data_IF_934075405778
#
_entry.id   IF_934075405778
#
_cell.length_a   1.000
_cell.length_b   1.000
_cell.length_c   1.000
_cell.angle_alpha   90.00
_cell.angle_beta   90.00
_cell.angle_gamma   90.00
#
_symmetry.space_group_name_H-M   'P 1'
#
loop_
_entity.id
_entity.type
_entity.pdbx_description
1 polymer ?
#
# COMPACT_ATOMS: atom_id res chain seq x y z
N UNK A 1 -4.38 -41.28 -38.51
CA UNK A 1 -5.01 -41.14 -37.54
C UNK A 1 -4.34 -39.34 -37.09
N UNK A 2 -5.23 -38.61 -36.58
CA UNK A 2 -4.69 -37.73 -35.77
C UNK A 2 -3.77 -37.32 -35.35
N UNK A 3 -3.30 -36.17 -36.46
CA UNK A 3 -2.05 -34.73 -36.06
C UNK A 3 -3.17 -34.30 -35.06
N UNK A 4 -2.69 -34.23 -33.60
CA UNK A 4 -2.66 -33.08 -32.43
C UNK A 4 -1.93 -31.66 -32.99
N UNK A 5 -2.61 -31.42 -33.22
CA UNK A 5 -2.29 -29.70 -33.58
C UNK A 5 -1.94 -29.29 -32.21
N UNK A 6 -0.66 -28.78 -31.64
CA UNK A 6 -0.52 -28.00 -30.76
C UNK A 6 -1.60 -26.84 -30.78
N UNK A 7 -2.12 -26.66 -30.10
CA UNK A 7 -2.66 -25.00 -30.32
C UNK A 7 -1.38 -23.95 -29.99
N UNK A 8 -1.14 -22.88 -30.51
CA UNK A 8 -0.52 -22.40 -30.40
C UNK A 8 -0.80 -21.36 -28.98
N UNK A 9 0.36 -21.35 -28.53
CA UNK A 9 0.44 -20.99 -26.94
C UNK A 9 -0.01 -19.37 -26.79
N UNK A 10 -0.13 -18.38 -28.24
CA UNK A 10 -0.61 -17.22 -28.37
C UNK A 10 -2.40 -17.56 -28.14
N UNK A 11 -2.71 -18.87 -28.05
CA UNK A 11 -4.16 -18.55 -27.94
C UNK A 11 -5.12 -18.84 -26.61
N UNK A 12 -4.05 -18.96 -25.98
CA UNK A 12 -3.85 -18.84 -24.10
C UNK A 12 -3.87 -17.58 -23.39
N UNK A 13 -5.08 -17.32 -23.20
CA UNK A 13 -5.11 -16.06 -22.37
C UNK A 13 -4.70 -16.34 -21.08
N UNK A 14 -3.88 -17.14 -20.29
CA UNK A 14 -3.91 -17.58 -18.91
C UNK A 14 -1.94 -17.42 -19.49
N UNK A 15 -1.65 -17.91 -21.09
CA UNK A 15 0.00 -18.29 -21.00
C UNK A 15 -0.21 -16.23 -21.47
N UNK A 16 -0.69 -15.28 -22.38
CA UNK A 16 -0.94 -14.48 -22.64
C UNK A 16 -0.58 -13.26 -21.30
N UNK A 17 -1.57 -13.42 -20.27
CA UNK A 17 -1.39 -12.78 -18.82
C UNK A 17 -0.20 -13.00 -18.19
N UNK A 18 0.35 -14.45 -18.08
CA UNK A 18 1.83 -14.51 -17.38
C UNK A 18 2.71 -14.21 -18.08
N UNK A 19 3.24 -14.19 -19.53
CA UNK A 19 3.75 -13.64 -20.25
C UNK A 19 3.97 -11.68 -20.07
N UNK A 20 3.08 -10.83 -20.17
CA UNK A 20 2.75 -10.09 -20.29
C UNK A 20 2.71 -8.88 -18.97
N UNK A 21 2.17 -10.06 -17.62
CA UNK A 21 2.69 -9.69 -16.21
C UNK A 21 4.35 -9.34 -15.94
N UNK A 22 5.14 -10.75 -16.85
CA UNK A 22 6.74 -10.81 -16.42
C UNK A 22 7.12 -9.64 -17.46
N UNK A 23 6.88 -9.18 -18.69
CA UNK A 23 7.21 -8.53 -19.06
C UNK A 23 6.72 -6.83 -18.56
N UNK A 24 5.92 -6.74 -17.80
CA UNK A 24 5.70 -5.70 -17.27
C UNK A 24 6.33 -5.37 -15.72
N UNK A 25 6.19 -6.21 -15.16
CA UNK A 25 7.40 -6.68 -13.82
C UNK A 25 8.64 -6.29 -14.26
N UNK A 26 9.36 -6.89 -15.61
CA UNK A 26 10.88 -6.60 -16.10
C UNK A 26 10.74 -4.95 -15.75
N UNK A 27 9.97 -4.37 -16.70
CA UNK A 27 10.02 -3.14 -17.64
C UNK A 27 9.84 -2.04 -15.85
N UNK A 28 9.16 -2.31 -15.52
CA UNK A 28 8.90 -1.85 -13.79
C UNK A 28 10.71 -1.55 -13.41
N UNK A 29 11.60 -2.33 -13.51
CA UNK A 29 13.22 -2.15 -13.14
C UNK A 29 13.77 -1.58 -14.32
N UNK A 30 13.24 -1.14 -15.42
CA UNK A 30 14.11 -0.77 -16.75
C UNK A 30 13.71 0.99 -16.56
N UNK A 31 15.16 1.65 -17.36
CA UNK A 31 14.45 3.49 -17.62
C UNK A 31 15.59 3.62 -18.32
N UNK A 32 14.69 4.09 -19.43
CA UNK A 32 15.13 4.31 -20.54
C UNK A 32 15.92 5.76 -20.87
N UNK A 33 15.82 6.69 -19.70
CA UNK A 33 16.58 8.07 -19.16
C UNK A 33 17.78 7.97 -17.94
N UNK A 34 17.86 6.97 -17.56
CA UNK A 34 19.14 6.48 -16.53
C UNK A 34 20.34 5.65 -17.64
N UNK A 35 22.04 6.14 -17.45
CA UNK A 35 22.39 5.65 -18.36
C UNK A 35 22.80 4.20 -17.67
N UNK A 36 23.25 2.90 -18.74
CA UNK A 36 23.23 1.58 -18.26
C UNK A 36 23.93 1.48 -16.98
N UNK A 37 25.29 1.98 -16.67
CA UNK A 37 25.52 2.12 -14.94
C UNK A 37 24.95 2.11 -14.02
N UNK A 38 23.85 2.70 -14.06
CA UNK A 38 22.62 2.89 -12.27
C UNK A 38 21.91 1.70 -12.72
N UNK A 39 22.56 0.48 -11.65
CA UNK A 39 21.07 -0.26 -11.80
C UNK A 39 20.47 0.15 -10.89
N UNK A 40 18.81 0.21 -11.47
CA UNK A 40 17.36 0.49 -10.58
C UNK A 40 17.13 -0.69 -9.55
N UNK A 41 17.58 -1.81 -9.75
CA UNK A 41 17.42 -2.63 -8.89
C UNK A 41 17.81 -2.98 -7.89
N UNK A 42 19.41 -2.08 -7.84
CA UNK A 42 19.86 -1.76 -7.01
C UNK A 42 19.51 -0.59 -6.09
N UNK A 43 18.98 0.35 -7.02
CA UNK A 43 18.53 1.32 -5.98
C UNK A 43 16.75 1.15 -5.77
N UNK A 44 16.43 0.09 -5.94
CA UNK A 44 14.85 -0.54 -5.03
C UNK A 44 15.10 -1.21 -3.76
N UNK A 45 16.67 -1.94 -4.25
CA UNK A 45 16.94 -2.39 -2.93
C UNK A 45 17.43 -1.93 -2.08
N UNK A 46 18.07 -0.62 -2.36
CA UNK A 46 18.83 0.29 -1.44
C UNK A 46 17.53 0.95 -0.69
N UNK A 47 16.42 1.87 -1.76
CA UNK A 47 15.47 1.99 -0.98
C UNK A 47 14.22 1.76 0.20
N UNK A 48 14.22 0.38 -0.45
CA UNK A 48 13.51 -0.68 0.82
C UNK A 48 14.65 -1.20 2.03
N UNK A 49 16.01 -0.86 1.99
CA UNK A 49 16.96 -0.66 3.18
C UNK A 49 16.43 0.14 4.29
N UNK A 50 16.51 1.13 3.15
CA UNK A 50 16.26 2.92 3.77
C UNK A 50 14.72 2.81 4.93
N UNK A 51 13.90 2.91 3.92
CA UNK A 51 12.77 2.32 4.74
C UNK A 51 12.46 1.13 5.64
N UNK A 52 13.47 0.00 5.54
CA UNK A 52 13.05 -1.26 6.61
C UNK A 52 13.69 -0.98 7.95
N UNK A 53 14.90 -0.05 8.03
CA UNK A 53 15.31 0.08 8.64
C UNK A 53 14.87 0.91 10.46
N UNK A 54 14.21 2.05 10.04
CA UNK A 54 13.15 2.90 11.06
C UNK A 54 12.07 2.01 11.92
N UNK A 55 11.75 1.15 11.47
CA UNK A 55 10.54 0.41 12.07
C UNK A 55 11.22 -0.77 12.95
N UNK A 56 12.51 -1.14 12.28
CA UNK A 56 13.54 -2.04 13.17
C UNK A 56 13.97 -1.88 14.22
N UNK A 57 14.67 -0.37 14.30
CA UNK A 57 15.09 0.03 15.20
C UNK A 57 13.74 0.16 15.94
N UNK A 58 12.73 1.24 16.02
CA UNK A 58 11.59 1.69 16.66
C UNK A 58 10.96 0.10 17.23
N UNK A 59 10.87 -1.16 16.88
CA UNK A 59 10.68 -2.40 17.39
C UNK A 59 11.73 -2.51 17.71
N UNK A 60 12.74 -2.41 18.29
CA UNK A 60 13.69 -2.96 18.90
C UNK A 60 13.66 -2.52 20.59
N UNK A 61 13.56 -0.82 20.48
CA UNK A 61 13.43 -0.03 21.45
C UNK A 61 12.24 -0.63 22.29
N UNK A 62 10.89 -0.22 21.92
CA UNK A 62 9.71 -0.15 22.24
C UNK A 62 9.34 -1.78 22.64
N UNK A 63 9.97 -2.65 21.62
CA UNK A 63 9.75 -4.43 22.55
C UNK A 63 10.50 -4.54 24.16
N UNK A 64 11.44 -3.68 24.21
CA UNK A 64 12.08 -3.56 25.89
C UNK A 64 11.09 -3.17 26.51
N UNK A 65 9.84 -2.59 26.78
CA UNK A 65 8.98 -2.01 27.71
C UNK A 65 7.72 -3.05 28.00
N UNK A 66 8.17 -4.16 26.98
CA UNK A 66 6.67 -5.15 27.25
C UNK A 66 7.85 -6.69 28.17
N UNK A 67 6.98 -7.40 29.06
CA UNK A 67 7.51 -8.40 29.72
C UNK A 67 6.52 -9.50 30.47
N UNK A 68 6.58 -10.36 30.94
CA UNK A 68 5.90 -11.78 31.22
C UNK A 68 4.85 -11.07 32.20
N UNK A 69 5.29 -9.74 32.75
CA UNK A 69 4.70 -9.59 33.95
C UNK A 69 3.10 -8.82 33.27
N UNK A 70 3.25 -8.43 32.61
CA UNK A 70 1.70 -8.13 31.75
C UNK A 70 0.96 -8.89 31.41
N UNK A 71 -0.38 -8.31 31.91
CA UNK A 71 -1.49 -9.49 31.43
C UNK A 71 -2.03 -9.42 29.49
N UNK A 72 -2.69 -9.76 28.81
CA UNK A 72 -3.41 -9.95 27.98
C UNK A 72 -3.89 -8.26 27.18
N UNK A 73 -4.56 -7.55 27.94
CA UNK A 73 -5.29 -6.87 27.98
C UNK A 73 -4.58 -5.63 27.91
N UNK A 74 -3.47 -5.91 29.06
CA UNK A 74 -2.20 -4.59 29.37
C UNK A 74 -1.65 -4.32 27.76
N UNK A 75 -1.20 -5.66 27.42
CA UNK A 75 -0.40 -5.91 26.26
C UNK A 75 -1.40 -5.33 25.00
N UNK A 76 -2.40 -5.43 24.92
CA UNK A 76 -3.15 -5.27 23.92
C UNK A 76 -3.41 -3.31 23.76
N UNK A 77 -3.53 -2.89 24.73
CA UNK A 77 -4.16 -1.46 25.04
C UNK A 77 -2.80 -0.41 24.98
N UNK A 78 -1.81 -1.24 25.77
CA UNK A 78 -0.18 -0.44 25.87
C UNK A 78 0.14 -0.35 24.53
N UNK A 79 -0.02 -1.50 23.10
CA UNK A 79 0.71 -1.60 22.05
C UNK A 79 -0.36 -1.42 20.72
N UNK A 80 -1.50 -0.28 20.97
CA UNK A 80 -1.90 0.04 20.39
C UNK A 80 -1.11 1.27 19.42
N UNK A 81 -0.67 2.47 20.29
CA UNK A 81 0.08 3.40 19.72
C UNK A 81 1.10 2.94 18.85
N UNK A 82 1.62 1.78 19.08
CA UNK A 82 2.65 1.10 18.50
C UNK A 82 2.00 0.43 17.22
N UNK A 83 1.40 -0.22 17.52
CA UNK A 83 0.54 -1.01 15.92
C UNK A 83 0.30 0.14 14.91
N UNK A 84 -0.50 1.59 15.73
CA UNK A 84 -0.84 2.48 14.65
C UNK A 84 0.47 2.88 14.13
N UNK A 85 1.64 3.29 14.77
CA UNK A 85 3.24 3.56 14.33
C UNK A 85 3.14 2.83 12.79
N UNK A 86 3.38 1.50 13.00
CA UNK A 86 3.65 0.37 12.00
C UNK A 86 2.47 0.36 10.75
N UNK A 87 1.59 0.82 11.00
CA UNK A 87 0.52 0.90 10.11
C UNK A 87 1.08 1.90 9.43
N UNK A 88 0.63 3.17 10.02
CA UNK A 88 0.54 4.32 9.15
C UNK A 88 2.42 4.28 8.68
N UNK A 89 3.54 4.02 9.02
CA UNK A 89 4.50 3.67 9.02
C UNK A 89 4.40 2.70 7.15
N UNK A 90 4.02 1.84 7.29
CA UNK A 90 3.49 1.29 6.11
C UNK A 90 3.03 1.90 4.99
N UNK A 91 1.87 2.25 5.43
CA UNK A 91 1.54 3.40 4.26
C UNK A 91 1.70 4.45 3.80
N UNK A 92 3.21 5.38 4.88
CA UNK A 92 3.89 6.28 3.84
C UNK A 92 4.93 5.80 3.01
N UNK A 93 5.65 4.43 3.38
CA UNK A 93 6.62 3.85 2.77
C UNK A 93 6.15 3.50 1.24
N UNK A 94 4.70 2.75 1.26
CA UNK A 94 4.58 2.40 0.38
C UNK A 94 3.88 3.67 -0.55
N UNK A 95 3.11 4.67 -0.19
CA UNK A 95 2.88 6.07 -0.65
C UNK A 95 4.05 6.61 -1.19
N UNK A 96 5.36 6.38 -0.39
CA UNK A 96 6.58 7.29 -0.83
C UNK A 96 6.88 6.60 -2.07
N UNK A 97 6.70 5.08 -1.92
CA UNK A 97 7.31 4.58 -3.88
C UNK A 97 6.25 5.01 -4.77
N UNK A 98 5.35 4.95 -4.57
CA UNK A 98 4.10 4.83 -5.51
C UNK A 98 4.17 6.28 -6.24
N UNK A 99 4.68 7.73 -5.20
CA UNK A 99 4.81 8.79 -6.30
C UNK A 99 6.49 8.36 -6.65
N UNK A 100 7.54 8.01 -6.32
CA UNK A 100 8.40 7.36 -6.69
C UNK A 100 8.28 7.56 -8.60
N UNK A 101 7.10 6.06 -8.28
CA UNK A 101 6.99 5.69 -9.74
C UNK A 101 5.63 6.09 -10.39
N UNK A 102 5.15 7.27 -10.21
CA UNK A 102 4.22 8.23 -10.12
C UNK A 102 3.43 7.88 -11.94
N UNK A 103 4.90 8.44 -12.33
CA UNK A 103 4.64 8.51 -13.99
C UNK A 103 4.69 7.00 -14.62
N UNK A 104 5.17 6.06 -14.38
CA UNK A 104 4.88 4.81 -14.66
C UNK A 104 3.56 4.06 -14.24
N UNK A 105 2.35 4.52 -13.56
CA UNK A 105 1.53 3.61 -12.81
C UNK A 105 0.55 3.72 -14.66
N UNK A 106 0.98 4.56 -15.18
CA UNK A 106 -0.64 4.48 -16.10
C UNK A 106 0.46 4.25 -17.62
N UNK A 107 0.12 3.57 -19.13
CA UNK A 107 1.13 2.86 -20.17
C UNK A 107 1.15 4.36 -20.54
N UNK A 108 2.52 4.49 -21.16
CA UNK A 108 2.52 5.20 -22.26
C UNK A 108 2.24 5.10 -23.55
N UNK A 109 2.46 6.48 -24.20
CA UNK A 109 1.19 6.39 -25.47
C UNK A 109 2.02 5.69 -26.58
N UNK A 110 3.55 5.10 -26.10
CA UNK A 110 4.54 3.86 -26.92
C UNK A 110 3.85 2.62 -26.00
N UNK A 111 3.74 2.01 -24.80
CA UNK A 111 3.02 0.41 -24.47
C UNK A 111 1.68 0.82 -25.56
N UNK A 112 0.34 1.87 -25.45
CA UNK A 112 -0.46 2.21 -26.53
C UNK A 112 -0.67 1.69 -27.52
N UNK A 113 0.15 2.04 -27.84
CA UNK A 113 0.18 1.35 -29.71
C UNK A 113 0.83 0.36 -29.95
N UNK A 114 1.69 -0.07 -29.22
CA UNK A 114 2.53 -1.57 -29.20
C UNK A 114 1.02 -2.40 -28.86
N UNK A 115 1.00 -2.45 -27.59
CA UNK A 115 -0.49 -2.91 -27.27
C UNK A 115 -1.37 -3.00 -28.14
N UNK A 116 -1.55 -2.07 -28.90
CA UNK A 116 -2.85 -1.49 -29.71
C UNK A 116 -2.95 -2.45 -30.85
N UNK A 117 -1.77 -2.74 -31.56
CA UNK A 117 -1.40 -3.71 -33.21
C UNK A 117 -1.12 -5.47 -32.34
N UNK A 118 -1.63 -5.53 -31.16
CA UNK A 118 -1.08 -7.23 -30.45
C UNK A 118 -2.74 -7.44 -30.75
N UNK A 119 -3.15 -8.58 -30.89
CA UNK A 119 -4.70 -9.44 -30.91
C UNK A 119 -4.93 -9.99 -29.58
N UNK A 120 -4.55 -8.92 -28.44
CA UNK A 120 -4.63 -9.46 -27.38
C UNK A 120 -6.20 -8.57 -26.54
N UNK A 121 -6.71 -9.13 -25.60
CA UNK A 121 -7.75 -8.54 -24.97
C UNK A 121 -7.35 -7.30 -24.26
N UNK A 122 -8.08 -6.31 -23.98
CA UNK A 122 -7.60 -5.53 -23.32
C UNK A 122 -7.93 -5.54 -21.87
N UNK A 123 -8.68 -6.16 -21.46
CA UNK A 123 -9.35 -6.61 -19.86
C UNK A 123 -7.62 -7.35 -19.44
N UNK A 124 -7.26 -7.92 -20.34
CA UNK A 124 -5.89 -9.32 -20.38
C UNK A 124 -4.58 -7.83 -19.73
N UNK A 125 -4.39 -7.16 -20.76
CA UNK A 125 -3.26 -6.19 -20.13
C UNK A 125 -3.62 -5.48 -19.07
N UNK A 126 -4.71 -4.90 -19.37
CA UNK A 126 -4.95 -3.92 -17.95
C UNK A 126 -4.71 -5.17 -16.24
N UNK A 127 -5.06 -6.40 -16.31
CA UNK A 127 -5.08 -7.14 -15.21
C UNK A 127 -3.73 -7.52 -15.33
N UNK A 128 -3.31 -7.54 -16.10
CA UNK A 128 -1.51 -7.98 -16.18
C UNK A 128 -0.72 -6.93 -15.62
N UNK A 129 -1.08 -5.65 -16.14
CA UNK A 129 0.05 -4.78 -15.59
C UNK A 129 -0.49 -4.02 -14.32
N UNK A 130 -1.81 -3.82 -13.85
CA UNK A 130 -2.18 -4.18 -12.95
C UNK A 130 -1.58 -4.80 -11.52
N UNK A 131 -1.65 -6.20 -12.11
CA UNK A 131 -1.28 -7.36 -11.29
C UNK A 131 0.55 -6.92 -10.92
N UNK A 132 0.76 -6.85 -12.11
CA UNK A 132 2.80 -6.31 -11.81
C UNK A 132 2.71 -4.90 -10.87
N UNK A 133 2.39 -4.37 -11.07
CA UNK A 133 2.18 -3.12 -10.07
C UNK A 133 2.14 -3.72 -8.60
N UNK A 134 0.94 -4.19 -8.28
CA UNK A 134 0.52 -5.02 -7.04
C UNK A 134 1.36 -5.35 -6.40
N UNK A 135 2.12 -6.47 -7.29
CA UNK A 135 3.07 -7.25 -6.89
C UNK A 135 4.02 -6.32 -6.50
N UNK A 136 4.38 -5.91 -6.92
CA UNK A 136 6.19 -4.98 -6.57
C UNK A 136 5.70 -4.05 -5.29
N UNK A 137 4.71 -3.88 -5.21
CA UNK A 137 4.20 -2.88 -3.76
C UNK A 137 3.81 -3.62 -2.53
N UNK A 138 3.21 -4.58 -3.10
CA UNK A 138 3.39 -5.53 -1.86
C UNK A 138 4.54 -6.38 -1.74
N UNK A 139 5.59 -6.70 -2.97
CA UNK A 139 6.48 -7.05 -2.54
C UNK A 139 7.74 -6.41 -1.42
N UNK A 140 7.35 -4.65 -2.05
CA UNK A 140 8.21 -3.65 -1.27
C UNK A 140 7.70 -3.74 0.20
N UNK A 141 6.47 -3.84 0.37
CA UNK A 141 5.31 -3.47 1.93
C UNK A 141 5.97 -4.51 2.51
N UNK A 142 5.71 -5.91 2.29
CA UNK A 142 6.55 -7.64 2.62
C UNK A 142 8.36 -7.12 3.55
N UNK A 143 9.05 -6.14 2.24
CA UNK A 143 10.57 -6.38 2.77
C UNK A 143 10.67 -5.05 4.36
N UNK A 144 9.59 -4.15 3.99
CA UNK A 144 9.81 -2.86 4.75
C UNK A 144 9.06 -3.62 6.29
N UNK A 145 8.29 -4.23 6.11
CA UNK A 145 7.24 -4.74 7.50
C UNK A 145 8.08 -6.06 8.69
N UNK A 146 8.64 -6.69 7.55
CA UNK A 146 8.96 -7.69 7.62
C UNK A 146 10.17 -7.69 9.02
N UNK A 147 11.07 -6.51 9.01
CA UNK A 147 11.85 -6.91 10.81
C UNK A 147 10.77 -6.40 11.78
N UNK A 148 9.84 -5.30 11.67
CA UNK A 148 8.85 -4.96 12.47
C UNK A 148 8.39 -5.84 13.10
N UNK A 149 7.67 -6.37 11.92
CA UNK A 149 7.01 -7.82 12.19
C UNK A 149 7.46 -8.85 13.09
N UNK A 150 8.49 -9.49 13.06
CA UNK A 150 9.86 -10.30 13.34
C UNK A 150 9.94 -9.66 14.83
N UNK A 151 10.39 -8.72 15.13
CA UNK A 151 11.07 -7.76 16.11
C UNK A 151 9.86 -7.49 17.19
N UNK A 152 9.07 -6.85 16.68
CA UNK A 152 8.04 -6.26 17.48
C UNK A 152 6.94 -7.69 18.14
N UNK A 153 6.62 -8.38 17.33
CA UNK A 153 5.87 -9.82 17.39
C UNK A 153 6.50 -11.11 18.63
N UNK A 154 7.75 -10.77 18.07
CA UNK A 154 7.86 -11.97 18.79
C UNK A 154 8.55 -11.49 20.48
N UNK A 155 9.35 -10.05 20.41
CA UNK A 155 9.49 -9.84 21.70
C UNK A 155 7.78 -9.50 23.01
N UNK A 156 7.38 -8.77 21.85
CA UNK A 156 6.27 -8.55 22.63
C UNK A 156 4.86 -9.22 23.11
N UNK A 157 5.34 -10.38 22.23
CA UNK A 157 4.33 -11.84 22.63
C UNK A 157 4.82 -12.97 23.44
N UNK A 158 6.10 -12.74 23.34
CA UNK A 158 6.53 -14.49 24.05
C UNK A 158 6.38 -14.84 25.12
N UNK A 159 5.25 -14.19 25.57
CA UNK A 159 5.12 -14.62 27.09
C UNK A 159 3.31 -15.05 27.12
N UNK A 160 2.97 -14.76 25.98
CA UNK A 160 1.20 -15.11 25.26
C UNK A 160 1.02 -16.84 25.50
N UNK A 161 0.23 -17.14 25.74
CA UNK A 161 -0.17 -18.68 25.07
C UNK A 161 0.09 -18.71 23.46
N UNK A 162 0.45 -19.98 23.22
CA UNK A 162 1.17 -20.25 21.72
C UNK A 162 0.39 -19.86 20.63
N UNK A 163 -1.14 -20.06 20.92
CA UNK A 163 -2.25 -19.71 19.93
C UNK A 163 -2.41 -18.09 19.78
N UNK A 164 -2.29 -17.61 20.90
CA UNK A 164 -1.81 -16.05 21.00
C UNK A 164 -0.65 -15.21 20.41
N UNK A 165 0.47 -15.72 20.82
CA UNK A 165 1.44 -15.25 20.35
C UNK A 165 1.70 -15.91 18.79
N UNK A 166 1.45 -16.84 18.30
CA UNK A 166 1.62 -16.84 16.56
C UNK A 166 0.43 -16.20 15.62
N UNK A 167 -0.89 -15.43 16.03
CA UNK A 167 -1.66 -15.07 15.43
C UNK A 167 -0.99 -13.20 15.73
N UNK A 168 -0.28 -13.04 16.53
CA UNK A 168 0.24 -11.82 16.91
C UNK A 168 1.17 -11.23 15.56
N UNK A 169 2.37 -11.85 14.70
CA UNK A 169 2.93 -11.81 13.84
C UNK A 169 1.80 -11.54 12.24
N UNK A 170 1.05 -12.44 12.51
CA UNK A 170 0.27 -12.38 11.21
C UNK A 170 -0.84 -11.37 11.22
N UNK A 171 -1.52 -11.30 12.50
CA UNK A 171 -1.76 -9.89 12.66
C UNK A 171 -1.34 -8.24 11.96
N UNK A 172 0.08 -8.23 12.51
CA UNK A 172 0.72 -7.37 12.59
C UNK A 172 0.97 -7.11 10.86
N UNK A 173 1.55 -8.34 10.07
CA UNK A 173 1.85 -8.44 8.95
C UNK A 173 0.40 -8.28 8.22
N UNK A 174 -0.82 -8.58 8.30
CA UNK A 174 -1.86 -8.93 7.36
C UNK A 174 -2.41 -7.53 7.37
N UNK A 175 -2.18 -6.58 8.83
CA UNK A 175 -2.54 -5.51 8.92
C UNK A 175 -1.62 -4.12 8.10
N UNK A 176 -0.61 -4.21 8.48
CA UNK A 176 0.57 -3.67 7.79
C UNK A 176 0.73 -3.26 6.35
N UNK A 177 0.58 -4.92 5.74
CA UNK A 177 0.94 -5.21 4.01
C UNK A 177 -0.50 -4.71 3.42
N UNK A 178 -1.79 -4.41 4.36
CA UNK A 178 -2.84 -4.31 3.24
C UNK A 178 -3.33 -2.86 3.56
N UNK A 179 -3.05 -2.69 4.38
CA UNK A 179 -2.79 -0.64 4.84
C UNK A 179 -1.74 0.12 3.69
N UNK A 180 -1.08 -0.86 3.65
CA UNK A 180 0.03 -0.27 2.41
C UNK A 180 -0.38 -0.14 0.93
N UNK A 181 -1.01 -1.25 1.29
CA UNK A 181 -1.48 -1.62 -0.45
C UNK A 181 -2.77 -0.89 -0.90
N UNK A 182 -3.77 -0.12 0.04
CA UNK A 182 -4.94 0.54 0.25
C UNK A 182 -4.37 1.92 -0.02
N UNK A 183 -2.72 1.86 0.38
CA UNK A 183 -3.01 4.13 -0.40
C UNK A 183 -2.61 3.78 -1.59
N UNK A 184 -1.43 2.59 -1.67
CA UNK A 184 -0.91 2.42 -3.58
C UNK A 184 -2.72 2.30 -3.99
N UNK A 185 -3.11 2.11 -3.75
CA UNK A 185 -4.75 1.95 -4.52
C UNK A 185 -5.55 3.14 -4.77
N UNK A 186 -5.54 3.53 -3.88
CA UNK A 186 -6.19 5.16 -3.37
C UNK A 186 -5.39 6.02 -4.40
N UNK A 187 -3.98 5.82 -4.49
CA UNK A 187 -3.11 6.67 -5.12
C UNK A 187 -3.58 6.60 -6.97
N UNK A 188 -3.47 5.34 -7.04
CA UNK A 188 -3.98 5.03 -8.42
C UNK A 188 -5.61 5.09 -8.80
N UNK A 189 -6.58 4.95 -8.22
CA UNK A 189 -7.50 5.32 -8.45
C UNK A 189 -7.64 6.58 -8.71
N UNK A 190 -6.89 7.64 -7.78
CA UNK A 190 -7.32 9.02 -7.70
C UNK A 190 -6.57 9.40 -9.13
N UNK A 191 -5.15 9.32 -9.45
CA UNK A 191 -5.13 9.41 -10.74
C UNK A 191 -5.77 8.98 -12.02
N UNK A 192 -5.85 7.75 -11.50
CA UNK A 192 -7.14 7.18 -12.96
C UNK A 192 -8.09 8.59 -13.10
N UNK A 193 -8.83 7.94 -11.81
CA UNK A 193 -10.26 9.24 -11.91
C UNK A 193 -9.80 11.08 -12.25
N UNK A 194 -8.66 11.37 -11.89
CA UNK A 194 -8.02 12.80 -12.50
C UNK A 194 -8.12 12.50 -14.09
N UNK A 195 -7.13 11.48 -14.76
CA UNK A 195 -6.94 11.35 -15.88
C UNK A 195 -8.27 11.39 -16.61
N UNK A 196 -9.53 10.97 -15.98
CA UNK A 196 -10.57 10.51 -16.86
C UNK A 196 -11.48 12.24 -17.10
N UNK A 197 -10.93 12.76 -16.01
CA UNK A 197 -11.73 13.66 -15.69
C UNK A 197 -11.61 15.43 -16.59
N UNK A 198 -10.09 15.53 -16.43
CA UNK A 198 -9.07 16.88 -16.29
C UNK A 198 -8.61 16.56 -18.16
N UNK A 199 -7.93 17.75 -18.28
CA UNK A 199 -7.88 17.63 -19.70
C UNK A 199 -6.06 17.76 -19.35
N UNK A 200 -5.27 16.99 -20.75
CA UNK A 200 -4.11 16.67 -20.17
C UNK A 200 -3.11 18.07 -19.43
N UNK A 201 -3.20 19.21 -19.76
CA UNK A 201 -2.38 20.41 -19.42
C UNK A 201 -2.63 20.90 -18.05
N UNK A 202 -3.85 20.56 -17.15
CA UNK A 202 -4.29 20.52 -15.77
C UNK A 202 -4.45 19.12 -15.11
N UNK A 203 -4.24 18.20 -16.05
CA UNK A 203 -4.03 16.68 -15.08
C UNK A 203 -2.49 16.78 -14.41
N UNK A 204 -1.63 17.25 -15.25
CA UNK A 204 -0.31 17.70 -15.52
C UNK A 204 0.62 18.70 -13.37
N UNK A 205 -0.60 19.67 -13.49
CA UNK A 205 -0.77 20.40 -12.44
C UNK A 205 -1.25 19.98 -11.40
N UNK A 206 -2.30 19.09 -11.47
CA UNK A 206 -3.23 18.83 -10.13
C UNK A 206 -2.36 17.78 -10.07
N UNK A 207 -1.76 16.71 -10.50
CA UNK A 207 -1.14 15.71 -10.13
C UNK A 207 0.30 15.85 -9.10
N UNK A 208 0.51 17.07 -9.85
CA UNK A 208 1.81 17.46 -9.32
C UNK A 208 1.65 17.87 -7.40
N UNK A 209 0.24 18.36 -7.61
CA UNK A 209 0.18 19.39 -6.48
C UNK A 209 -0.41 18.18 -5.48
N UNK A 210 -0.66 16.86 -6.27
CA UNK A 210 -1.25 15.89 -5.16
C UNK A 210 -0.23 14.82 -4.97
N UNK A 211 0.52 15.11 -5.67
CA UNK A 211 2.16 14.19 -5.02
C UNK A 211 2.71 15.17 -4.14
N UNK A 212 2.54 16.60 -4.46
CA UNK A 212 3.54 17.29 -3.26
C UNK A 212 2.50 17.30 -1.89
N UNK A 213 1.13 17.50 -1.86
CA UNK A 213 0.80 17.28 -0.90
C UNK A 213 1.00 15.94 0.01
N UNK A 214 1.08 14.88 -0.61
CA UNK A 214 0.86 13.32 -0.41
C UNK A 214 2.24 13.48 0.49
N UNK A 215 3.20 13.91 -0.51
CA UNK A 215 4.48 13.71 0.27
C UNK A 215 4.93 14.68 1.87
N UNK A 216 4.27 16.08 1.38
CA UNK A 216 4.11 16.71 2.65
C UNK A 216 3.68 15.94 3.69
N UNK A 217 2.12 15.16 3.79
CA UNK A 217 1.49 15.02 5.11
C UNK A 217 1.90 13.27 5.11
N UNK A 218 2.90 12.81 4.16
CA UNK A 218 4.14 12.05 4.64
C UNK A 218 5.01 11.90 5.63
N UNK A 219 5.38 13.23 5.41
CA UNK A 219 7.01 13.61 5.71
C UNK A 219 6.47 14.33 7.25
N UNK A 220 5.04 14.99 7.47
CA UNK A 220 4.42 14.98 8.90
C UNK A 220 4.26 13.91 9.76
N UNK A 221 3.42 12.95 8.67
CA UNK A 221 3.26 11.65 9.86
C UNK A 221 4.32 10.95 10.27
N UNK A 222 5.66 10.70 9.19
CA UNK A 222 6.82 10.03 9.61
C UNK A 222 7.60 10.91 10.42
N UNK A 223 7.89 12.23 10.76
CA UNK A 223 8.53 12.90 12.31
C UNK A 223 7.66 13.10 12.83
N UNK A 224 5.95 13.44 13.15
CA UNK A 224 5.47 13.41 13.84
C UNK A 224 4.91 12.14 15.04
N UNK A 225 4.69 11.20 14.34
CA UNK A 225 4.02 10.21 14.63
C UNK A 225 4.85 9.94 15.54
N UNK A 226 6.09 9.59 15.83
CA UNK A 226 6.80 8.78 16.92
C UNK A 226 6.44 9.76 18.12
N UNK A 227 6.54 10.83 18.38
CA UNK A 227 6.59 11.94 19.29
C UNK A 227 5.08 11.94 19.71
N UNK A 228 3.54 11.84 18.69
CA UNK A 228 2.50 11.80 18.88
C UNK A 228 2.22 10.66 20.12
N UNK A 229 2.59 9.41 19.14
CA UNK A 229 2.54 8.03 19.93
C UNK A 229 2.85 7.68 21.29
N UNK A 230 4.47 8.06 21.52
CA UNK A 230 5.01 8.23 22.53
C UNK A 230 3.92 9.08 23.86
N UNK A 231 3.48 10.20 23.25
CA UNK A 231 2.61 11.13 24.54
C UNK A 231 1.26 10.41 24.44
N UNK A 232 0.67 10.00 23.38
CA UNK A 232 -0.63 9.05 24.25
C UNK A 232 0.09 7.51 24.42
N UNK A 233 1.51 6.77 24.39
CA UNK A 233 1.23 5.60 25.63
C UNK A 233 1.74 6.31 27.12
N UNK A 234 2.22 7.46 27.27
CA UNK A 234 2.66 7.93 28.27
C UNK A 234 1.68 8.40 29.17
N UNK A 235 0.57 8.02 28.51
CA UNK A 235 -0.59 7.99 29.49
C UNK A 235 -0.79 7.38 30.21
N UNK A 236 -0.79 7.61 31.66
CA UNK A 236 -1.16 6.13 32.41
C UNK A 236 -2.21 5.15 32.57
N UNK A 237 -2.37 3.92 31.97
CA UNK A 237 -3.19 2.72 32.64
C UNK A 237 -3.51 2.38 33.72
N UNK A 238 -3.20 3.10 35.07
CA UNK A 238 -3.40 2.96 36.06
C UNK A 238 -4.28 4.27 36.89
N UNK A 239 -3.70 5.78 36.25
CA UNK A 239 -4.77 6.56 36.17
C UNK A 239 -6.02 6.56 35.21
N UNK A 240 -6.08 5.15 34.80
CA UNK A 240 -7.45 5.57 34.33
C UNK A 240 -8.57 4.44 34.63
N UNK A 241 -8.63 3.58 35.59
CA UNK A 241 -9.72 2.91 36.21
C UNK A 241 -10.88 3.46 36.62
N UNK A 242 -10.74 5.21 37.23
CA UNK A 242 -11.60 6.11 36.93
C UNK A 242 -11.89 7.03 35.80
N UNK A 243 -11.25 7.17 35.24
CA UNK A 243 -11.82 7.72 33.09
C UNK A 243 -12.09 6.38 32.67
N UNK A 244 -11.44 5.52 32.98
CA UNK A 244 -11.65 4.26 32.01
C UNK A 244 -13.75 4.35 32.66
N UNK A 245 -14.06 4.23 33.58
CA UNK A 245 -15.40 3.99 33.71
C UNK A 245 -16.37 5.17 33.42
N UNK A 246 -15.73 6.57 33.05
CA UNK A 246 -16.08 7.24 32.86
C UNK A 246 -16.43 8.17 31.24
N UNK A 247 -15.82 7.46 30.23
CA UNK A 247 -15.93 7.46 29.30
C UNK A 247 -16.38 6.20 28.62
N UNK A 248 -16.73 5.96 27.64
CA UNK A 248 -17.96 4.96 26.63
C UNK A 248 -16.57 3.71 26.26
N UNK A 249 -16.02 2.95 27.43
CA UNK A 249 -15.69 2.03 26.80
C UNK A 249 -13.46 1.78 27.29
N UNK A 250 -13.54 0.65 27.02
CA UNK A 250 -11.94 0.39 27.90
C UNK A 250 -11.02 1.58 26.67
N UNK A 251 -11.43 1.58 25.66
CA UNK A 251 -10.84 1.83 24.33
C UNK A 251 -10.72 3.80 24.05
N UNK A 252 -11.18 4.80 25.67
CA UNK A 252 -10.74 6.11 25.09
C UNK A 252 -9.84 6.80 25.25
N UNK A 253 -9.26 5.90 25.64
CA UNK A 253 -7.42 6.21 25.53
C UNK A 253 -7.03 6.13 24.28
N UNK A 254 -7.63 5.57 23.10
CA UNK A 254 -7.57 6.06 21.98
C UNK A 254 -8.72 6.62 21.22
N UNK A 255 -8.64 8.09 21.76
CA UNK A 255 -9.33 9.03 21.18
C UNK A 255 -9.64 9.10 20.17
N UNK A 256 -8.62 8.83 19.28
CA UNK A 256 -9.02 8.76 17.80
C UNK A 256 -10.25 7.90 17.24
N UNK A 257 -10.13 6.65 17.98
CA UNK A 257 -11.61 5.84 17.55
C UNK A 257 -12.39 5.51 18.26
N UNK A 258 -12.44 7.22 19.33
CA UNK A 258 -14.03 7.29 19.90
C UNK A 258 -14.02 8.57 19.28
N UNK A 259 -13.33 9.86 18.48
CA UNK A 259 -14.07 10.88 18.18
C UNK A 259 -14.55 11.03 17.06
N UNK A 260 -15.34 11.38 16.69
CA UNK A 260 -16.05 11.47 15.26
C UNK A 260 -14.81 11.68 14.10
N UNK A 261 -13.94 12.50 13.87
CA UNK A 261 -12.72 12.59 13.16
C UNK A 261 -11.91 11.00 13.05
N UNK A 262 -11.30 10.35 13.87
CA UNK A 262 -10.12 9.82 14.11
C UNK A 262 -11.14 8.65 13.33
N UNK A 263 -11.81 8.04 13.48
CA UNK A 263 -12.60 6.94 12.73
C UNK A 263 -12.83 7.02 11.24
N UNK A 264 -12.54 8.44 10.36
CA UNK A 264 -11.84 8.20 9.31
C UNK A 264 -10.75 7.82 9.00
N UNK A 265 -9.42 7.80 9.81
CA UNK A 265 -8.26 8.06 9.54
C UNK A 265 -7.90 6.50 9.07
N UNK A 266 -7.19 6.54 7.81
CA UNK A 266 -7.09 4.53 7.28
C UNK A 266 -6.61 3.72 8.38
N UNK A 267 -5.32 4.10 9.08
CA UNK A 267 -4.50 3.84 10.35
C UNK A 267 -5.27 2.95 11.16
N UNK A 268 -6.82 3.74 11.43
CA UNK A 268 -7.53 3.09 12.89
C UNK A 268 -8.12 2.24 11.64
N UNK A 269 -8.74 1.73 10.35
CA UNK A 269 -9.53 0.88 9.99
C UNK A 269 -8.60 -0.72 10.03
N UNK A 270 -7.47 -0.41 9.90
CA UNK A 270 -6.23 -1.89 9.87
C UNK A 270 -5.89 -2.05 11.31
N UNK A 271 -5.92 -0.74 12.44
CA UNK A 271 -5.81 -1.18 13.43
C UNK A 271 -7.06 -2.28 13.96
N UNK A 272 -8.00 -2.08 13.65
CA UNK A 272 -9.41 -3.12 13.79
C UNK A 272 -9.14 -4.56 13.06
N UNK A 273 -8.34 -4.26 11.81
CA UNK A 273 -8.07 -6.11 11.23
C UNK A 273 -7.02 -6.29 12.18
N UNK A 274 -5.64 -5.71 12.80
CA UNK A 274 -5.01 -6.56 13.56
C UNK A 274 -5.61 -6.96 14.89
N UNK A 275 -6.58 -6.09 15.25
CA UNK A 275 -7.12 -6.90 16.64
C UNK A 275 -7.86 -7.80 16.66
N UNK A 276 -8.71 -8.35 15.37
CA UNK A 276 -9.62 -8.81 14.98
C UNK A 276 -8.89 -10.40 14.63
N UNK A 277 -7.78 -10.09 13.95
CA UNK A 277 -6.81 -11.64 13.51
C UNK A 277 -5.81 -12.06 15.13
N UNK A 278 -5.96 -11.08 15.75
CA UNK A 278 -4.82 -11.60 17.07
C UNK A 278 -6.28 -12.04 17.57
N UNK A 279 -7.07 -11.56 18.20
CA UNK A 279 -8.40 -12.26 18.75
C UNK A 279 -8.68 -11.52 19.41
N UNK A 280 -8.10 -10.08 20.11
CA UNK A 280 -8.56 -9.49 21.48
C UNK A 280 -9.79 -8.37 21.02
N UNK A 281 -10.44 -8.26 21.78
CA UNK A 281 -12.16 -8.16 21.66
C UNK A 281 -12.80 -7.69 20.58
N UNK A 282 -13.14 -9.04 19.38
CA UNK A 282 -13.50 -8.50 18.40
C UNK A 282 -14.82 -8.17 18.05
N UNK A 283 -15.56 -8.20 19.02
CA UNK A 283 -16.84 -7.41 19.18
C UNK A 283 -16.51 -5.32 18.73
N UNK A 284 -15.47 -4.74 19.39
CA UNK A 284 -15.43 -3.64 19.83
C UNK A 284 -14.64 -3.08 18.47
N UNK A 285 -13.61 -4.04 17.60
CA UNK A 285 -13.24 -3.56 16.44
C UNK A 285 -13.38 -3.66 15.18
N UNK A 286 -14.49 -4.96 15.16
CA UNK A 286 -15.23 -5.23 13.95
C UNK A 286 -15.81 -4.33 12.33
N UNK A 287 -16.20 -3.10 13.36
CA UNK A 287 -17.07 -1.83 12.28
C UNK A 287 -15.29 -1.12 11.96
N UNK A 288 -14.63 -1.35 12.59
CA UNK A 288 -13.21 -0.27 12.10
C UNK A 288 -11.99 -1.65 10.73
N UNK A 289 -12.27 -2.91 11.39
CA UNK A 289 -11.84 -3.95 10.49
C UNK A 289 -13.14 -4.30 8.85
N UNK A 290 -14.33 -3.88 9.12
CA UNK A 290 -15.12 -4.01 7.87
C UNK A 290 -14.83 -2.70 7.21
N UNK A 291 -15.21 -1.19 7.39
CA UNK A 291 -14.11 -0.20 6.99
C UNK A 291 -13.23 -0.74 6.27
N UNK A 292 -11.95 -1.14 6.98
CA UNK A 292 -10.67 -1.57 6.28
C UNK A 292 -10.78 -2.16 5.13
N UNK A 293 -11.57 -3.22 4.92
CA UNK A 293 -11.77 -4.77 3.98
C UNK A 293 -12.71 -3.70 2.57
N UNK A 294 -13.53 -2.82 3.11
CA UNK A 294 -14.74 -2.58 2.19
C UNK A 294 -14.10 -0.94 1.51
N UNK A 295 -13.28 -0.40 2.11
CA UNK A 295 -12.14 0.66 1.73
C UNK A 295 -10.82 -0.23 0.27
N UNK A 296 -10.25 -1.27 0.80
CA UNK A 296 -9.58 -2.11 -0.03
C UNK A 296 -10.91 -2.50 -1.34
N UNK A 297 -11.58 -3.26 -1.67
CA UNK A 297 -12.31 -3.51 -2.02
C UNK A 297 -13.12 -2.32 -3.42
N UNK A 298 -13.25 -1.37 -2.60
CA UNK A 298 -13.69 -0.32 -3.56
C UNK A 298 -12.87 0.46 -4.37
N UNK A 299 -11.61 0.45 -3.31
CA UNK A 299 -10.83 1.36 -4.34
C UNK A 299 -10.21 0.41 -5.05
N UNK A 300 -9.79 -0.77 -5.19
CA UNK A 300 -9.12 -1.69 -5.73
C UNK A 300 -10.40 -1.61 -7.23
N UNK A 301 -11.62 -1.87 -6.97
CA UNK A 301 -12.50 -1.53 -8.04
C UNK A 301 -12.62 -0.24 -8.62
N UNK A 302 -12.43 0.91 -8.11
CA UNK A 302 -12.66 1.52 -8.86
C UNK A 302 -11.20 2.24 -9.15
N UNK A 303 -9.87 1.49 -9.46
CA UNK A 303 -8.44 1.61 -9.96
C UNK A 303 -8.69 0.55 -10.69
N UNK A 304 -9.12 -0.53 -11.05
CA UNK A 304 -8.93 -1.02 -11.93
C UNK A 304 -10.31 -0.77 -13.08
N UNK A 305 -11.29 -0.52 -12.84
CA UNK A 305 -12.54 0.77 -13.82
C UNK A 305 -11.63 1.83 -14.39
N UNK A 306 -11.30 2.17 -13.49
CA UNK A 306 -11.17 3.73 -14.07
C UNK A 306 -9.68 3.40 -14.69
N UNK A 307 -8.59 2.75 -14.62
CA UNK A 307 -7.30 2.56 -15.46
C UNK A 307 -7.92 1.47 -16.81
N UNK A 308 -8.72 0.90 -16.76
CA UNK A 308 -9.40 0.18 -18.01
C UNK A 308 -9.76 1.09 -18.94
N UNK A 309 -10.65 2.41 -18.14
CA UNK A 309 -11.12 3.39 -18.99
C UNK A 309 -10.14 4.20 -19.53
N UNK A 310 -9.37 5.09 -18.78
CA UNK A 310 -7.47 5.49 -19.43
C UNK A 310 -7.55 4.82 -20.17
N UNK A 311 -6.99 3.58 -20.42
CA UNK A 311 -5.71 2.38 -21.15
C UNK A 311 -6.93 2.91 -22.70
N UNK A 312 -8.35 2.71 -22.80
CA UNK A 312 -9.02 2.60 -23.72
C UNK A 312 -9.08 3.91 -24.27
N UNK A 313 -8.87 4.93 -23.66
CA UNK A 313 -8.92 6.82 -23.94
C UNK A 313 -7.74 6.58 -24.94
N UNK A 314 -6.89 6.17 -24.08
CA UNK A 314 -5.23 6.22 -24.73
C UNK A 314 -5.06 5.91 -26.11
N UNK A 315 -5.60 4.38 -26.10
CA UNK A 315 -5.28 3.68 -27.50
C UNK A 315 -6.25 4.34 -28.48
N UNK A 316 -7.26 4.96 -27.88
CA UNK A 316 -8.09 5.11 -29.19
C UNK A 316 -7.68 6.78 -29.64
N UNK A 317 -6.97 7.89 -29.05
CA UNK A 317 -6.56 8.31 -29.08
C UNK A 317 -4.75 8.11 -29.92
N UNK A 318 -4.50 7.51 -29.51
CA UNK A 318 -3.37 6.72 -30.40
C UNK A 318 -3.81 6.23 -31.89
N UNK A 319 -4.28 5.75 -32.40
CA UNK A 319 -4.90 5.59 -33.17
C UNK A 319 -5.63 6.97 -34.01
N UNK A 320 -6.77 7.19 -33.49
CA UNK A 320 -6.67 8.68 -34.43
C UNK A 320 -6.21 9.96 -34.60
N UNK A 321 -4.75 9.67 -33.96
CA UNK A 321 -3.77 10.89 -34.60
C UNK A 321 -2.21 10.16 -34.80
N UNK A 322 -2.52 10.34 -36.11
CA UNK A 322 -1.36 9.91 -36.96
C UNK A 322 0.35 10.35 -36.15
N UNK A 323 1.52 9.53 -36.28
CA UNK A 323 2.42 10.06 -35.96
C UNK A 323 2.60 11.21 -37.09
N UNK A 324 3.20 12.46 -36.22
CA UNK A 324 3.22 13.56 -36.81
C UNK A 324 4.67 13.24 -37.53
N UNK A 325 4.19 13.10 -38.87
CA UNK A 325 5.47 13.69 -40.50
C UNK A 325 4.80 14.41 -40.70
N UNK A 326 5.97 15.63 -39.43
CA UNK A 326 6.27 16.91 -39.99
C UNK A 326 6.46 17.74 -39.42
N UNK A 327 7.91 18.26 -38.52
CA UNK A 327 8.43 19.03 -39.99
C UNK A 327 9.75 19.12 -38.94
N UNK A 328 10.63 18.85 -40.05
CA UNK A 328 12.28 19.05 -40.26
C UNK A 328 12.22 20.11 -39.00
N UNK A 329 13.84 19.94 -38.12
CA UNK A 329 14.11 21.53 -37.24
C UNK A 329 14.64 22.20 -38.39
N UNK A 330 14.27 24.00 -38.50
CA UNK A 330 14.44 24.43 -39.33
C UNK A 330 14.45 25.99 -38.09
N UNK A 331 15.45 26.28 -38.32
CA UNK A 331 15.58 27.33 -37.15
C UNK A 331 15.53 27.49 -35.22
#
# INVERSE_FOLDING_TARGET
MTGRGRGTGVDDERAQFRLLFRTFLGGLFENDLVPETVDLRQSALWLAAVFMIPPAIFALFVSLSYGSWMTDEELALRAVPQKLYFIGYSMAAVGFVTVLVWDKLFPDRRDAIVAGSLPIRTRTLVFARLSALIAVVVGFAIVVNLPGTVIFSFVAGNYLPLEAFLRYPVAHFMATVSAGLLVFLALAALQACLALVLPVRLLRRVSMLAQLLFVIVLIEWLVFAPGLLVRLAAIDPGATSEALAAADGPYAFVGLTSSRAGIWLPPVWFLGVYEIIWGFDPEAFRGLAVAGLLALVVTLTIATLAYGAVFRRVVRHALETPPDVARPAGL
#
